data_IF_124232841663
#
_entry.id   IF_124232841663
#
_cell.length_a   1.000
_cell.length_b   1.000
_cell.length_c   1.000
_cell.angle_alpha   90.00
_cell.angle_beta   90.00
_cell.angle_gamma   90.00
#
_symmetry.space_group_name_H-M   'P 1'
#
loop_
_entity.id
_entity.type
_entity.pdbx_description
1 polymer ?
#
# COMPACT_ATOMS: atom_id res chain seq x y z
N UNK A 1 -16.35 -8.51 8.20
CA UNK A 1 -15.49 -7.37 8.76
C UNK A 1 -15.98 -5.90 8.38
N UNK A 2 -15.83 -5.29 9.42
CA UNK A 2 -16.84 -3.65 9.36
C UNK A 2 -15.78 -2.89 8.16
N UNK A 3 -16.49 -2.77 6.60
CA UNK A 3 -15.95 -1.85 5.66
C UNK A 3 -15.78 -0.72 5.90
N UNK A 4 -16.01 0.15 6.95
CA UNK A 4 -16.13 1.40 7.73
C UNK A 4 -14.37 2.14 7.25
N UNK A 5 -13.50 1.77 7.03
CA UNK A 5 -11.89 2.06 7.11
C UNK A 5 -11.45 1.99 5.77
N UNK A 6 -12.35 1.71 4.62
CA UNK A 6 -12.16 1.78 3.03
C UNK A 6 -12.22 3.38 2.49
N UNK A 7 -11.02 3.66 1.67
CA UNK A 7 -10.84 4.95 1.56
C UNK A 7 -11.99 4.71 0.03
N UNK A 8 -12.91 6.13 0.11
CA UNK A 8 -13.56 6.14 -1.14
C UNK A 8 -12.70 6.86 -2.36
N UNK A 9 -12.57 5.90 -3.24
CA UNK A 9 -11.90 6.59 -4.22
C UNK A 9 -12.55 7.90 -5.32
N UNK A 10 -12.15 8.23 -5.05
CA UNK A 10 -12.39 9.91 -6.14
C UNK A 10 -11.59 10.01 -7.70
N UNK A 11 -10.26 9.62 -7.37
CA UNK A 11 -9.43 10.01 -8.82
C UNK A 11 -8.38 9.21 -8.45
N UNK A 12 -7.33 9.60 -9.52
CA UNK A 12 -6.30 8.86 -9.53
C UNK A 12 -5.09 8.71 -8.66
N UNK A 13 -5.11 10.21 -7.74
CA UNK A 13 -4.00 10.08 -6.42
C UNK A 13 -4.14 9.37 -5.53
N UNK A 14 -5.87 8.95 -4.93
CA UNK A 14 -6.15 7.74 -4.08
C UNK A 14 -5.93 6.21 -4.70
N UNK A 15 -5.64 6.10 -5.95
CA UNK A 15 -5.86 5.04 -6.52
C UNK A 15 -5.12 3.83 -5.68
N UNK A 16 -3.82 4.35 -5.31
CA UNK A 16 -2.59 3.00 -4.87
C UNK A 16 -3.30 2.99 -3.78
N UNK A 17 -3.55 3.88 -2.72
CA UNK A 17 -4.21 3.70 -1.38
C UNK A 17 -5.83 2.39 -1.43
N UNK A 18 -6.65 2.65 -2.19
CA UNK A 18 -7.46 1.98 -2.46
C UNK A 18 -7.56 0.41 -2.93
N UNK A 19 -6.66 0.32 -3.77
CA UNK A 19 -5.83 -0.62 -4.35
C UNK A 19 -5.55 -1.80 -3.07
N UNK A 20 -4.73 -0.89 -2.12
CA UNK A 20 -3.98 -1.84 -1.22
C UNK A 20 -5.18 -2.47 -0.52
N UNK A 21 -5.85 -1.23 -0.01
CA UNK A 21 -6.97 -2.03 0.85
C UNK A 21 -8.08 -2.83 -0.16
N UNK A 22 -8.53 -2.45 -1.53
CA UNK A 22 -9.00 -4.01 -1.95
C UNK A 22 -8.75 -5.23 -1.78
N UNK A 23 -7.14 -5.40 -2.00
CA UNK A 23 -5.93 -6.56 -2.22
C UNK A 23 -6.04 -7.27 -0.62
N UNK A 24 -5.97 -6.68 0.75
CA UNK A 24 -6.01 -6.78 1.91
C UNK A 24 -7.44 -7.36 2.62
N UNK A 25 -8.54 -6.94 1.65
CA UNK A 25 -9.77 -7.67 1.80
C UNK A 25 -10.03 -8.61 1.00
N UNK A 26 -9.35 -8.75 -0.16
CA UNK A 26 -9.47 -9.80 -0.50
C UNK A 26 -8.19 -10.98 -0.20
N UNK A 27 -8.27 -11.03 0.47
CA UNK A 27 -6.59 -11.68 1.12
C UNK A 27 -7.43 -13.30 1.44
N UNK A 28 -6.54 -14.44 1.03
CA UNK A 28 -7.50 -15.82 0.85
C UNK A 28 -7.91 -15.85 -0.84
N UNK A 29 -8.53 -15.14 -1.71
CA UNK A 29 -8.89 -15.15 -2.40
C UNK A 29 -8.52 -14.29 -3.87
N UNK A 30 -7.36 -13.65 -3.22
CA UNK A 30 -6.50 -12.31 -4.19
C UNK A 30 -6.26 -13.06 -5.33
N UNK A 31 -5.53 -13.95 -5.62
CA UNK A 31 -4.95 -14.99 -7.17
C UNK A 31 -6.26 -14.99 -7.80
N UNK A 32 -7.39 -14.80 -7.89
CA UNK A 32 -8.93 -15.48 -8.46
C UNK A 32 -8.75 -13.77 -8.69
N UNK A 33 -8.60 -12.71 -8.10
CA UNK A 33 -9.31 -11.61 -8.51
C UNK A 33 -8.16 -10.51 -8.89
N UNK A 34 -7.05 -10.65 -8.94
CA UNK A 34 -6.19 -9.74 -9.66
C UNK A 34 -5.69 -9.52 -10.60
N UNK A 35 -6.18 -8.42 -11.10
CA UNK A 35 -6.27 -7.64 -12.48
C UNK A 35 -4.92 -8.23 -13.13
N UNK A 36 -3.89 -8.47 -12.73
CA UNK A 36 -2.71 -9.10 -13.50
C UNK A 36 -2.78 -10.24 -13.29
N UNK A 37 -3.61 -11.38 -13.01
CA UNK A 37 -3.54 -12.64 -13.30
C UNK A 37 -4.73 -13.67 -14.38
N UNK A 38 -4.95 -14.23 -15.22
CA UNK A 38 -5.88 -14.95 -15.93
C UNK A 38 -6.55 -15.86 -15.01
N UNK A 39 -5.71 -16.75 -13.86
CA UNK A 39 -6.55 -17.74 -12.81
C UNK A 39 -8.13 -17.81 -12.56
N UNK A 40 -8.71 -18.54 -12.82
CA UNK A 40 -10.13 -18.68 -12.38
C UNK A 40 -10.27 -19.47 -11.88
N UNK A 41 -11.31 -19.67 -10.54
CA UNK A 41 -11.37 -21.01 -9.53
C UNK A 41 -12.75 -21.69 -11.10
N UNK A 42 -12.13 -22.94 -10.55
CA UNK A 42 -12.62 -24.09 -11.59
C UNK A 42 -13.93 -24.60 -10.79
N UNK A 43 -14.87 -24.82 -11.24
CA UNK A 43 -16.17 -25.42 -10.82
C UNK A 43 -16.04 -27.24 -10.56
N UNK A 44 -15.68 -27.94 -9.61
CA UNK A 44 -15.78 -28.92 -9.45
C UNK A 44 -16.84 -29.87 -10.27
N UNK A 45 -16.12 -30.85 -10.80
CA UNK A 45 -16.81 -31.67 -11.79
C UNK A 45 -17.82 -32.50 -10.94
N UNK A 46 -19.38 -32.38 -11.09
CA UNK A 46 -19.89 -33.71 -9.99
C UNK A 46 -19.66 -34.88 -10.72
N UNK A 47 -19.35 -35.77 -9.55
CA UNK A 47 -19.27 -37.19 -9.95
C UNK A 47 -20.34 -37.68 -10.37
N UNK A 48 -19.77 -39.13 -11.08
CA UNK A 48 -20.88 -40.17 -11.99
C UNK A 48 -21.60 -40.62 -10.90
N UNK A 49 -23.52 -41.23 -11.14
CA UNK A 49 -23.82 -41.96 -10.50
C UNK A 49 -23.06 -43.25 -9.97
N UNK A 50 -22.39 -43.92 -10.18
CA UNK A 50 -21.84 -45.22 -10.66
C UNK A 50 -20.30 -44.63 -9.79
N UNK A 51 -19.65 -43.12 -9.26
CA UNK A 51 -18.12 -42.98 -8.64
C UNK A 51 -18.63 -43.32 -7.02
N UNK A 52 -17.55 -43.97 -6.79
CA UNK A 52 -17.03 -44.39 -5.01
C UNK A 52 -17.15 -43.52 -4.28
N UNK A 53 -17.69 -43.93 -3.01
CA UNK A 53 -18.26 -42.93 -2.00
C UNK A 53 -17.21 -41.20 -1.56
N UNK A 54 -15.91 -42.10 -1.91
CA UNK A 54 -14.56 -41.01 -1.70
C UNK A 54 -14.36 -39.98 -2.81
N UNK A 55 -15.02 -40.46 -4.11
CA UNK A 55 -15.05 -39.07 -4.88
C UNK A 55 -16.36 -38.50 -5.06
N UNK A 56 -17.39 -39.25 -4.05
CA UNK A 56 -18.55 -37.91 -3.93
C UNK A 56 -18.03 -36.94 -3.02
N UNK A 57 -17.27 -37.55 -1.30
CA UNK A 57 -16.73 -36.75 -0.53
C UNK A 57 -15.85 -35.87 -0.67
N UNK A 58 -14.61 -36.32 -1.79
CA UNK A 58 -13.92 -34.97 -2.56
C UNK A 58 -14.64 -34.09 -2.86
N UNK A 59 -15.64 -34.52 -4.17
CA UNK A 59 -16.62 -33.11 -4.49
C UNK A 59 -17.04 -32.57 -3.68
N UNK A 60 -17.94 -33.28 -2.46
CA UNK A 60 -18.78 -32.14 -1.76
C UNK A 60 -17.38 -31.07 -0.93
N UNK A 61 -15.75 -31.37 -1.04
CA UNK A 61 -15.08 -30.52 -0.17
C UNK A 61 -14.79 -29.76 -1.09
N UNK A 62 -14.47 -30.04 -2.26
CA UNK A 62 -14.07 -28.98 -3.54
C UNK A 62 -15.36 -28.10 -3.91
N UNK A 63 -16.57 -28.83 -3.88
CA UNK A 63 -17.47 -27.64 -3.95
C UNK A 63 -18.22 -26.69 -2.78
N UNK A 64 -17.39 -27.36 -1.53
CA UNK A 64 -17.95 -26.38 -0.07
C UNK A 64 -16.52 -25.09 -0.78
N UNK A 65 -15.04 -25.41 -1.05
CA UNK A 65 -14.29 -24.21 -1.25
C UNK A 65 -14.83 -23.64 -2.65
N UNK A 66 -15.33 -23.84 -3.72
CA UNK A 66 -15.82 -23.32 -4.76
C UNK A 66 -16.61 -22.24 -4.46
N UNK A 67 -17.60 -22.13 -3.52
CA UNK A 67 -18.76 -21.51 -3.65
C UNK A 67 -18.56 -20.73 -2.83
N UNK A 68 -17.16 -21.43 -1.79
CA UNK A 68 -16.97 -19.67 -0.25
C UNK A 68 -16.06 -18.87 -1.04
N UNK A 69 -15.19 -19.27 -2.42
CA UNK A 69 -14.64 -18.40 -3.06
C UNK A 69 -15.57 -17.55 -4.05
N UNK A 70 -16.41 -17.81 -4.47
CA UNK A 70 -17.34 -17.16 -5.62
C UNK A 70 -18.27 -16.59 -4.64
N UNK A 71 -18.57 -16.62 -3.33
CA UNK A 71 -19.61 -15.56 -2.50
C UNK A 71 -18.89 -14.66 -1.86
N UNK A 72 -17.20 -14.52 -1.57
CA UNK A 72 -16.24 -14.17 -1.62
C UNK A 72 -16.04 -12.71 -2.54
N UNK A 73 -16.18 -13.52 -3.66
CA UNK A 73 -16.12 -12.34 -5.11
C UNK A 73 -17.05 -11.88 -4.64
N UNK A 74 -18.51 -11.98 -5.06
CA UNK A 74 -19.53 -10.81 -5.03
C UNK A 74 -19.51 -10.37 -3.64
N UNK A 75 -19.13 -10.75 -2.58
CA UNK A 75 -18.58 -9.26 -1.38
C UNK A 75 -17.89 -8.60 -2.02
N UNK A 76 -16.63 -8.41 -2.37
CA UNK A 76 -15.76 -8.08 -2.70
C UNK A 76 -16.31 -6.64 -3.74
N UNK A 77 -17.13 -7.68 -5.14
CA UNK A 77 -17.63 -6.65 -6.21
C UNK A 77 -18.27 -5.47 -5.42
N UNK A 78 -19.06 -6.12 -4.49
CA UNK A 78 -20.39 -5.01 -3.62
C UNK A 78 -18.97 -4.03 -2.84
N UNK A 79 -18.42 -4.43 -2.22
CA UNK A 79 -17.27 -3.18 -1.58
C UNK A 79 -16.47 -2.72 -2.55
N UNK A 80 -16.31 -2.78 -3.92
CA UNK A 80 -15.18 -2.35 -4.72
C UNK A 80 -16.48 -0.60 -5.10
N UNK A 81 -17.60 -1.21 -5.75
CA UNK A 81 -18.99 -1.03 -6.18
C UNK A 81 -19.29 0.56 -4.96
N UNK A 82 -18.95 0.21 -3.59
CA UNK A 82 -19.44 0.51 -2.54
C UNK A 82 -18.69 2.26 -2.43
N UNK A 83 -16.90 1.40 -2.64
CA UNK A 83 -16.20 2.10 -2.13
C UNK A 83 -15.55 3.08 -3.39
N UNK A 84 -16.11 3.79 -4.49
CA UNK A 84 -15.36 4.24 -5.44
C UNK A 84 -16.63 5.57 -5.84
N UNK A 85 -16.38 6.21 -6.81
CA UNK A 85 -17.23 7.45 -6.92
C UNK A 85 -18.22 7.18 -7.68
N UNK A 86 -19.66 8.01 -7.46
CA UNK A 86 -20.63 7.66 -8.87
C UNK A 86 -20.24 7.59 -10.12
N UNK A 87 -19.10 8.69 -10.69
CA UNK A 87 -18.71 8.52 -11.98
C UNK A 87 -17.97 6.99 -11.85
N UNK A 88 -16.90 7.06 -11.91
CA UNK A 88 -16.59 5.32 -11.41
C UNK A 88 -17.22 4.26 -11.56
N UNK A 89 -18.35 4.29 -10.65
CA UNK A 89 -19.16 3.58 -10.53
C UNK A 89 -20.26 2.87 -11.82
N UNK A 90 -20.75 3.64 -12.43
CA UNK A 90 -21.22 3.68 -13.64
C UNK A 90 -20.31 3.05 -14.60
N UNK A 91 -19.60 2.62 -14.73
CA UNK A 91 -18.37 2.21 -15.75
C UNK A 91 -17.96 0.72 -15.23
N UNK A 92 -17.86 0.65 -14.09
CA UNK A 92 -17.20 -0.33 -13.17
C UNK A 92 -18.57 -1.27 -13.29
N UNK A 93 -19.87 -1.04 -12.57
CA UNK A 93 -21.14 -1.77 -12.83
C UNK A 93 -21.65 -2.85 -13.91
N UNK A 94 -21.03 -2.26 -15.24
CA UNK A 94 -21.12 -3.33 -16.39
C UNK A 94 -20.06 -4.41 -16.28
N UNK A 95 -18.87 -4.45 -15.27
CA UNK A 95 -17.97 -5.61 -15.37
C UNK A 95 -18.48 -6.53 -14.30
N UNK A 96 -18.47 -7.73 -15.16
CA UNK A 96 -18.92 -8.95 -14.18
C UNK A 96 -18.49 -9.53 -13.01
N UNK A 97 -16.69 -9.31 -13.26
CA UNK A 97 -16.41 -10.07 -12.12
C UNK A 97 -15.47 -8.90 -11.55
N UNK A 98 -14.97 -9.11 -9.91
CA UNK A 98 -14.24 -7.87 -8.99
C UNK A 98 -12.94 -7.79 -10.17
N UNK A 99 -12.02 -8.24 -10.43
CA UNK A 99 -10.94 -8.55 -11.68
C UNK A 99 -11.12 -7.04 -12.75
N UNK A 100 -12.29 -7.56 -13.46
CA UNK A 100 -12.73 -6.38 -14.46
C UNK A 100 -12.99 -5.16 -14.16
N UNK A 101 -13.70 -5.24 -13.17
CA UNK A 101 -13.85 -4.03 -12.37
C UNK A 101 -12.86 -3.28 -11.81
N UNK A 102 -11.64 -3.81 -11.46
CA UNK A 102 -10.48 -3.34 -11.06
C UNK A 102 -9.88 -2.58 -12.30
N UNK A 103 -9.64 -3.59 -13.22
CA UNK A 103 -9.09 -2.95 -14.50
C UNK A 103 -9.94 -2.01 -15.28
N UNK A 104 -11.24 -1.86 -15.20
CA UNK A 104 -12.14 -0.86 -15.73
C UNK A 104 -11.73 0.53 -14.86
N UNK A 105 -11.96 0.45 -13.74
CA UNK A 105 -11.42 1.49 -12.61
C UNK A 105 -10.03 2.01 -12.78
N UNK A 106 -8.73 1.28 -13.48
CA UNK A 106 -7.58 1.57 -13.56
C UNK A 106 -7.84 2.64 -14.97
N UNK A 107 -8.47 1.90 -16.24
CA UNK A 107 -8.53 2.33 -17.28
C UNK A 107 -9.31 3.53 -17.34
N UNK A 108 -10.36 3.98 -16.92
CA UNK A 108 -11.46 5.32 -16.08
C UNK A 108 -10.55 6.17 -16.40
N UNK A 109 -9.52 5.99 -14.96
CA UNK A 109 -8.53 6.93 -14.21
C UNK A 109 -7.20 7.19 -15.16
N UNK A 110 -6.99 6.75 -16.58
CA UNK A 110 -5.76 6.65 -17.26
C UNK A 110 -4.83 6.39 -16.72
N UNK A 111 -4.67 5.38 -15.62
CA UNK A 111 -3.89 4.53 -15.34
C UNK A 111 -2.92 3.48 -15.50
N UNK A 112 -2.05 3.77 -16.53
CA UNK A 112 -0.80 3.35 -16.49
C UNK A 112 0.11 2.57 -15.68
N UNK A 113 1.31 1.64 -15.73
CA UNK A 113 2.60 1.72 -14.83
C UNK A 113 3.45 2.80 -14.98
N UNK A 114 3.34 3.71 -15.82
CA UNK A 114 4.11 4.92 -16.20
C UNK A 114 3.58 5.84 -15.12
N UNK A 115 2.24 6.26 -15.40
CA UNK A 115 0.96 7.23 -14.69
C UNK A 115 1.49 6.95 -12.91
N UNK A 116 1.77 5.15 -12.78
CA UNK A 116 1.28 5.08 -11.39
C UNK A 116 3.02 5.33 -10.44
N UNK A 117 3.94 5.36 -11.51
CA UNK A 117 5.12 5.83 -11.04
C UNK A 117 5.16 7.27 -11.19
N UNK A 118 4.71 8.11 -12.16
CA UNK A 118 4.82 9.55 -12.39
C UNK A 118 3.80 9.96 -11.37
N UNK A 119 2.81 9.21 -10.44
CA UNK A 119 2.03 10.01 -9.14
C UNK A 119 3.03 9.86 -7.91
N UNK A 120 3.43 8.46 -7.83
CA UNK A 120 3.99 8.07 -6.79
C UNK A 120 5.46 9.24 -6.77
N UNK A 121 6.27 9.43 -7.61
CA UNK A 121 7.24 10.37 -7.82
C UNK A 121 6.80 11.59 -6.86
N UNK A 122 5.46 11.88 -7.84
CA UNK A 122 5.27 13.97 -7.40
C UNK A 122 5.17 13.73 -5.89
N UNK A 123 4.26 12.35 -5.21
CA UNK A 123 3.86 12.96 -4.05
C UNK A 123 5.03 13.17 -3.12
N UNK A 124 5.83 12.00 -3.52
CA UNK A 124 7.29 11.89 -2.94
C UNK A 124 8.05 13.29 -2.98
N UNK A 125 8.32 13.39 -3.93
CA UNK A 125 8.64 14.70 -4.30
C UNK A 125 8.25 16.20 -3.39
N UNK A 126 7.03 16.16 -3.34
CA UNK A 126 5.77 16.75 -2.93
C UNK A 126 6.10 17.16 -0.91
N UNK A 127 6.21 16.12 -0.85
CA UNK A 127 6.43 15.48 0.97
C UNK A 127 7.99 16.07 1.17
N UNK A 128 9.28 16.04 0.44
CA UNK A 128 10.48 16.03 0.21
C UNK A 128 10.58 17.88 0.59
N UNK A 129 9.50 18.58 -0.52
CA UNK A 129 9.96 19.73 -0.99
C UNK A 129 9.21 20.69 0.18
N UNK A 130 7.88 20.31 1.22
CA UNK A 130 7.30 20.77 2.11
C UNK A 130 8.56 21.60 3.66
N UNK A 131 8.25 22.90 3.41
CA UNK A 131 8.87 23.84 4.33
C UNK A 131 8.09 24.17 5.50
N UNK A 132 9.02 24.54 6.38
CA UNK A 132 8.24 24.85 7.68
C UNK A 132 7.64 23.66 8.61
N UNK A 133 8.29 22.68 9.13
CA UNK A 133 7.47 21.78 9.13
C UNK A 133 7.55 21.30 11.15
N UNK A 134 6.35 22.12 11.44
CA UNK A 134 5.93 22.11 12.58
C UNK A 134 5.35 21.02 13.40
N UNK A 135 4.97 19.63 12.54
CA UNK A 135 3.93 18.36 13.26
C UNK A 135 5.25 17.64 12.36
N UNK A 136 6.75 17.04 13.08
CA UNK A 136 7.64 16.08 12.49
C UNK A 136 6.90 14.67 12.72
N UNK A 137 6.45 14.10 13.33
CA UNK A 137 5.93 13.52 13.71
C UNK A 137 4.46 12.71 12.53
N UNK A 138 3.75 13.97 11.79
CA UNK A 138 3.09 13.63 10.88
C UNK A 138 3.53 14.01 9.49
N UNK A 139 4.89 14.37 9.33
CA UNK A 139 5.66 14.65 8.29
C UNK A 139 6.57 13.32 7.99
N UNK A 140 6.82 12.78 8.93
CA UNK A 140 7.59 11.51 9.10
C UNK A 140 6.84 10.23 8.34
N UNK A 141 5.62 10.21 8.89
CA UNK A 141 4.73 9.09 8.35
C UNK A 141 4.39 9.87 7.30
N UNK A 142 3.94 10.54 6.59
CA UNK A 142 3.73 10.86 5.37
C UNK A 142 4.59 10.54 4.19
N UNK A 143 5.97 11.34 5.12
CA UNK A 143 7.40 10.38 4.13
C UNK A 143 7.61 9.06 3.74
N UNK A 144 7.52 8.48 5.08
CA UNK A 144 7.44 6.87 4.77
C UNK A 144 6.20 6.13 4.44
N UNK A 145 5.32 6.87 4.21
CA UNK A 145 4.03 6.50 3.01
C UNK A 145 4.30 6.57 1.83
N UNK A 146 4.67 7.81 1.39
CA UNK A 146 5.30 8.57 0.03
C UNK A 146 6.42 7.47 -0.61
N UNK A 147 7.24 7.16 0.53
CA UNK A 147 8.51 6.36 0.22
C UNK A 147 7.76 4.95 0.00
N UNK A 148 7.25 3.92 0.70
CA UNK A 148 6.57 2.95 0.51
C UNK A 148 5.72 3.02 -0.99
N UNK A 149 5.03 3.89 -1.52
CA UNK A 149 4.26 3.77 -2.46
C UNK A 149 5.33 3.89 -3.86
N UNK A 150 6.03 4.68 -3.99
CA UNK A 150 7.11 4.26 -4.90
C UNK A 150 8.02 3.27 -4.67
N UNK A 151 8.49 2.37 -3.76
CA UNK A 151 8.80 1.41 -3.69
C UNK A 151 8.01 -0.24 -4.25
N UNK A 152 6.86 0.36 -4.07
CA UNK A 152 5.32 -0.87 -4.41
C UNK A 152 4.98 -0.23 -5.79
N UNK A 153 5.20 0.81 -6.43
CA UNK A 153 5.32 0.75 -7.76
C UNK A 153 6.45 0.58 -8.55
N UNK A 154 7.52 -0.35 -8.13
CA UNK A 154 9.23 0.40 -8.69
C UNK A 154 9.53 1.41 -8.72
N UNK A 155 9.51 2.35 -8.56
CA UNK A 155 9.62 3.12 -8.87
C UNK A 155 11.63 3.33 -8.97
N UNK A 156 12.13 3.77 -9.97
CA UNK A 156 13.73 3.67 -10.60
C UNK A 156 14.50 4.41 -9.82
N UNK A 157 15.29 4.05 -8.66
CA UNK A 157 15.98 5.01 -8.01
C UNK A 157 15.45 5.52 -6.88
N UNK A 158 14.08 4.96 -6.35
CA UNK A 158 13.55 5.37 -5.25
C UNK A 158 13.56 4.06 -4.11
N UNK A 159 15.36 3.31 -3.60
CA UNK A 159 15.83 2.69 -2.50
C UNK A 159 15.77 3.64 -0.99
N UNK A 160 16.02 2.89 -0.35
CA UNK A 160 16.26 3.08 0.98
C UNK A 160 17.36 3.69 1.69
N UNK A 161 18.30 4.29 0.87
CA UNK A 161 19.89 5.02 0.87
C UNK A 161 19.18 6.47 0.46
N UNK A 162 18.41 6.23 -0.63
CA UNK A 162 17.60 7.39 -1.22
C UNK A 162 16.75 7.93 -0.14
N UNK A 163 16.19 7.29 0.43
CA UNK A 163 15.24 7.94 1.17
C UNK A 163 15.95 8.13 2.76
N UNK A 164 16.89 7.29 3.10
CA UNK A 164 17.56 8.17 4.30
C UNK A 164 18.10 9.24 3.72
N UNK A 165 18.45 9.89 3.06
CA UNK A 165 19.46 10.98 2.45
C UNK A 165 18.43 11.91 2.41
N UNK A 166 17.36 12.11 2.04
CA UNK A 166 16.96 12.60 1.25
C UNK A 166 15.75 13.53 2.99
N UNK A 167 15.84 12.52 3.69
CA UNK A 167 15.22 12.55 5.68
C UNK A 167 16.03 13.37 5.88
N UNK A 168 17.45 13.02 6.21
CA UNK A 168 18.29 13.63 6.77
C UNK A 168 18.58 14.90 6.57
N UNK A 169 18.73 15.35 4.78
CA UNK A 169 18.49 16.53 3.73
C UNK A 169 17.22 17.83 4.57
N UNK A 170 15.90 16.89 4.40
CA UNK A 170 14.83 17.24 5.07
C UNK A 170 14.91 17.83 7.01
N UNK A 171 15.45 17.10 7.45
CA UNK A 171 15.93 17.43 9.16
C UNK A 171 17.10 18.64 9.01
N UNK A 172 17.94 18.63 8.63
CA UNK A 172 18.37 19.53 8.35
C UNK A 172 18.59 20.89 8.18
N UNK A 173 17.29 20.98 6.94
CA UNK A 173 16.64 22.38 6.38
C UNK A 173 15.64 22.58 7.16
N UNK A 174 15.11 22.10 8.24
CA UNK A 174 14.61 22.58 9.40
C UNK A 174 15.31 23.23 10.36
N UNK A 175 14.89 24.57 10.94
CA UNK A 175 15.28 24.76 11.95
C UNK A 175 14.77 24.20 13.62
N UNK A 176 14.93 23.01 13.34
CA UNK A 176 14.51 22.16 14.51
C UNK A 176 15.73 22.22 15.77
N UNK A 177 15.08 22.76 17.19
CA UNK A 177 16.29 23.20 18.27
C UNK A 177 16.99 21.84 19.07
N UNK A 178 16.15 20.68 18.35
CA UNK A 178 16.82 19.14 19.26
C UNK A 178 17.74 18.92 18.06
N UNK A 179 17.58 18.89 16.93
CA UNK A 179 18.98 19.10 15.99
C UNK A 179 20.59 20.14 15.89
N UNK A 180 19.82 21.09 16.19
CA UNK A 180 20.44 21.52 16.64
C UNK A 180 21.34 21.51 17.99
N UNK A 181 20.23 21.00 19.03
CA UNK A 181 21.10 20.55 20.35
C UNK A 181 21.96 19.32 20.46
N UNK A 182 21.98 18.33 19.26
CA UNK A 182 22.51 17.40 18.84
C UNK A 182 23.99 17.62 18.39
N UNK A 183 24.20 18.74 18.39
CA UNK A 183 25.97 19.26 17.59
C UNK A 183 26.38 18.57 15.99
N UNK A 184 24.66 17.81 15.42
CA UNK A 184 25.16 17.09 14.10
C UNK A 184 25.05 18.00 12.88
N UNK A 185 26.47 18.85 12.60
CA UNK A 185 26.40 19.66 11.00
C UNK A 185 26.88 18.25 10.24
N UNK A 186 25.59 17.52 10.00
CA UNK A 186 25.77 17.05 8.88
C UNK A 186 26.41 18.10 7.70
N UNK A 187 27.54 18.00 6.96
CA UNK A 187 27.64 18.23 5.36
C UNK A 187 27.36 17.09 4.88
N UNK A 188 26.51 17.37 4.47
CA UNK A 188 25.80 16.23 3.19
C UNK A 188 26.54 16.42 1.81
N UNK A 189 27.95 16.17 1.47
CA UNK A 189 28.61 15.98 0.77
C UNK A 189 28.52 14.51 0.31
N UNK A 190 29.06 14.19 -0.90
CA UNK A 190 28.01 13.05 -1.28
C UNK A 190 28.69 11.44 -1.44
N UNK A 191 29.27 11.17 0.01
CA UNK A 191 30.20 10.20 0.18
C UNK A 191 29.70 9.38 1.52
N UNK A 192 28.05 8.83 1.61
CA UNK A 192 27.94 8.55 2.75
C UNK A 192 28.70 6.88 2.95
N UNK A 193 29.98 6.32 2.33
CA UNK A 193 30.52 5.03 2.24
C UNK A 193 31.20 4.75 3.65
N UNK A 194 31.36 5.54 4.43
CA UNK A 194 32.01 4.62 5.31
C UNK A 194 30.98 4.08 6.63
N UNK A 195 31.55 2.92 7.15
CA UNK A 195 30.89 2.00 7.99
C UNK A 195 30.89 2.67 9.53
N UNK A 196 31.65 3.80 9.41
CA UNK A 196 31.53 4.29 11.14
C UNK A 196 30.02 5.76 10.47
N UNK A 197 29.87 6.05 9.80
CA UNK A 197 28.67 7.17 9.26
C UNK A 197 27.21 6.28 9.38
N UNK A 198 27.21 5.02 8.92
CA UNK A 198 26.35 4.23 9.19
C UNK A 198 26.00 3.99 10.51
N UNK A 199 26.83 3.45 11.88
CA UNK A 199 26.79 3.78 13.36
C UNK A 199 26.70 4.52 13.40
N UNK A 200 26.86 6.08 13.19
CA UNK A 200 26.57 6.95 13.92
C UNK A 200 25.00 7.52 13.56
N UNK A 201 24.57 7.00 12.19
CA UNK A 201 23.24 7.25 11.84
C UNK A 201 22.42 5.94 12.54
N UNK A 202 22.66 4.92 12.80
CA UNK A 202 22.33 3.90 13.42
C UNK A 202 22.01 4.02 14.58
N UNK A 203 23.43 4.62 15.65
CA UNK A 203 22.87 5.11 16.48
C UNK A 203 22.10 6.36 16.64
N UNK A 204 21.78 7.07 16.00
CA UNK A 204 20.87 7.87 15.59
C UNK A 204 19.30 8.57 15.66
N UNK A 205 19.57 6.68 14.62
CA UNK A 205 17.74 6.04 14.75
C UNK A 205 17.28 5.59 15.46
N UNK A 206 18.34 4.96 16.32
CA UNK A 206 18.30 4.45 17.69
C UNK A 206 17.90 5.49 18.54
N UNK A 207 18.44 6.34 19.04
CA UNK A 207 18.07 7.44 19.95
C UNK A 207 16.95 8.33 19.63
N UNK A 208 16.65 7.99 18.03
CA UNK A 208 15.11 8.37 17.53
C UNK A 208 14.17 7.43 18.13
N UNK A 209 14.31 6.37 17.77
CA UNK A 209 13.34 5.02 18.57
C UNK A 209 13.14 5.21 20.19
N UNK A 210 14.36 5.23 20.28
CA UNK A 210 14.49 5.53 22.30
C UNK A 210 13.82 6.66 22.40
N UNK A 211 14.02 7.89 22.17
CA UNK A 211 13.04 9.51 22.30
C UNK A 211 11.81 9.41 21.93
N UNK A 212 11.50 9.07 20.81
CA UNK A 212 10.10 8.28 20.40
C UNK A 212 9.44 7.70 21.31
N UNK A 213 9.89 6.67 21.39
CA UNK A 213 9.09 5.31 22.43
C UNK A 213 8.92 5.90 23.96
N UNK A 214 10.20 6.04 24.26
CA UNK A 214 10.38 7.01 25.94
C UNK A 214 8.82 8.12 26.04
N UNK A 215 8.43 8.72 24.89
CA UNK A 215 7.26 10.19 25.12
C UNK A 215 6.09 8.82 24.56
N UNK A 216 6.15 7.99 24.64
CA UNK A 216 4.95 7.07 23.75
C UNK A 216 4.41 6.38 25.32
N UNK A 217 5.45 6.62 26.39
CA UNK A 217 4.99 5.82 27.66
C UNK A 217 4.75 7.06 28.69
N UNK A 218 4.64 7.97 28.13
CA UNK A 218 3.99 9.34 29.30
C UNK A 218 2.89 9.77 28.43
N UNK A 219 2.51 9.22 27.81
CA UNK A 219 0.82 9.96 27.41
C UNK A 219 -0.30 8.74 27.37
N UNK A 220 -0.32 7.46 28.38
CA UNK A 220 -0.94 6.99 29.21
C UNK A 220 -0.68 6.42 30.74
N UNK A 221 -0.44 8.37 31.17
CA UNK A 221 -0.25 8.21 32.45
C UNK A 221 -1.01 9.56 33.24
#
# INVERSE_FOLDING_TARGET
MSHDGIIQLEDKHNFTHWFKQIRAVANGIWLYVDPETTLDVNEPIKPEKTATDMEWEYWKITAQDYNAIEERKKELNDIILNTISPQLCREAARCRSPREKIQQIRKSLHLDGEEEKRLAREKYQAIVAKKGRRNWTSWAMEFERAFLDCKDVNVEGYNDAKARRDFIKCLCASSVPWVASCGVSFSVTDEMTKEEDRASLEEFVRIFRVTADRRFQTMES
#
